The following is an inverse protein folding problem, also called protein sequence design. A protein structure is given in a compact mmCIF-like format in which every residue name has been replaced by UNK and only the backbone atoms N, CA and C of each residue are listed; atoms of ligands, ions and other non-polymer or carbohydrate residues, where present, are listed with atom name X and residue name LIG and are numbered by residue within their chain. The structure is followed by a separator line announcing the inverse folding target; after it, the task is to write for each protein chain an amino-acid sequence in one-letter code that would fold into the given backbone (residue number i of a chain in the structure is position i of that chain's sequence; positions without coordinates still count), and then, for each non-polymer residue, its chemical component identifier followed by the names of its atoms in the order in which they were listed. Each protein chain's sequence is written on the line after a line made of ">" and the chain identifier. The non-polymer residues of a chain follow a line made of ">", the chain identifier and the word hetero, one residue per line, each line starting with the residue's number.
data_IF_651580853867
#
_entry.id   IF_651580853867
#
_cell.length_a   1.000
_cell.length_b   1.000
_cell.length_c   1.000
_cell.angle_alpha   90.00
_cell.angle_beta   90.00
_cell.angle_gamma   90.00
#
_symmetry.space_group_name_H-M   'P 1'
#
loop_
_entity.id
_entity.type
_entity.pdbx_description
1 polymer ?
#
# COMPACT_ATOMS: atom_id res chain seq x y z
N UNK A 1 1.45 0.50 11.20
CA UNK A 1 0.65 0.05 11.23
C UNK A 1 -0.11 1.50 9.85
N UNK A 2 -0.91 0.87 8.91
CA UNK A 2 -1.45 1.92 7.41
C UNK A 2 -2.64 1.74 7.90
N UNK A 3 -3.62 3.43 7.70
CA UNK A 3 -4.70 3.44 8.21
C UNK A 3 -5.31 4.55 6.18
N UNK A 4 -6.21 3.87 5.92
CA UNK A 4 -6.74 4.61 4.28
C UNK A 4 -8.32 5.00 4.87
N UNK A 5 -8.42 6.44 4.74
CA UNK A 5 -9.80 6.79 4.80
C UNK A 5 -9.68 7.07 3.42
N UNK A 6 -11.26 7.06 3.29
CA UNK A 6 -12.10 7.88 1.98
C UNK A 6 -13.37 8.54 2.46
N UNK A 7 -14.11 9.14 1.77
CA UNK A 7 -15.07 10.28 2.40
C UNK A 7 -16.19 9.48 2.68
N UNK A 8 -16.17 7.91 2.26
CA UNK A 8 -17.58 7.07 2.40
C UNK A 8 -16.80 5.41 2.83
N UNK A 9 -17.46 5.65 4.51
CA UNK A 9 -17.12 4.31 4.66
C UNK A 9 -18.63 3.16 4.24
N UNK A 10 -17.38 2.54 3.44
CA UNK A 10 -18.36 1.39 2.83
C UNK A 10 -18.45 0.31 3.93
N UNK A 11 -19.88 0.48 4.55
CA UNK A 11 -20.30 -0.40 5.12
C UNK A 11 -20.67 -1.81 4.37
N UNK A 12 -20.01 -2.75 3.63
CA UNK A 12 -19.53 -3.82 3.53
C UNK A 12 -20.89 -4.97 4.30
N UNK A 13 -22.19 -4.83 4.21
CA UNK A 13 -22.50 -6.04 4.56
C UNK A 13 -22.05 -7.69 4.44
N UNK A 14 -22.22 -8.95 5.17
CA UNK A 14 -21.39 -9.94 4.36
C UNK A 14 -21.76 -10.73 3.54
N UNK A 15 -23.52 -10.11 2.62
CA UNK A 15 -23.45 -10.57 1.72
C UNK A 15 -22.97 -9.88 0.45
N UNK A 16 -22.68 -9.18 0.25
CA UNK A 16 -21.85 -8.15 -0.30
C UNK A 16 -20.59 -8.50 -1.14
N UNK A 17 -19.58 -8.55 -0.13
CA UNK A 17 -18.48 -9.42 -0.49
C UNK A 17 -18.67 -11.08 -1.30
N UNK A 18 -19.73 -11.66 -1.51
CA UNK A 18 -20.05 -13.01 -1.97
C UNK A 18 -20.65 -12.59 -3.28
N UNK A 19 -21.38 -11.48 -3.25
CA UNK A 19 -22.14 -11.04 -4.64
C UNK A 19 -20.92 -10.47 -5.91
N UNK A 20 -20.14 -9.68 -5.12
CA UNK A 20 -19.11 -9.19 -5.65
C UNK A 20 -17.71 -10.02 -6.88
N UNK A 21 -17.33 -11.10 -5.77
CA UNK A 21 -17.02 -12.22 -6.24
C UNK A 21 -17.70 -13.02 -7.24
N UNK A 22 -18.64 -13.18 -7.13
CA UNK A 22 -19.68 -13.87 -8.05
C UNK A 22 -19.65 -13.41 -9.61
N UNK A 23 -19.19 -11.74 -9.35
CA UNK A 23 -19.86 -10.79 -10.59
C UNK A 23 -18.07 -11.02 -11.55
N UNK A 24 -17.12 -11.06 -10.65
CA UNK A 24 -15.51 -11.41 -11.21
C UNK A 24 -15.22 -12.43 -11.71
N UNK A 25 -16.06 -13.89 -11.42
CA UNK A 25 -16.47 -15.07 -11.62
C UNK A 25 -16.71 -15.04 -13.12
N UNK A 26 -17.59 -14.83 -13.25
CA UNK A 26 -18.52 -15.23 -14.65
C UNK A 26 -17.48 -14.35 -15.80
N UNK A 27 -17.14 -13.50 -15.57
CA UNK A 27 -16.40 -12.71 -16.56
C UNK A 27 -15.17 -13.43 -17.74
N UNK A 28 -14.69 -14.98 -16.68
CA UNK A 28 -13.28 -15.43 -17.17
C UNK A 28 -13.72 -16.56 -17.56
N UNK A 29 -15.03 -17.30 -17.59
CA UNK A 29 -15.94 -18.20 -18.98
C UNK A 29 -16.11 -18.45 -19.51
N UNK A 30 -15.48 -17.33 -21.09
CA UNK A 30 -15.60 -17.31 -21.99
C UNK A 30 -15.99 -18.65 -22.67
N UNK A 31 -17.40 -18.98 -23.36
CA UNK A 31 -18.30 -19.95 -24.46
C UNK A 31 -19.29 -19.76 -24.70
N UNK A 32 -19.41 -18.47 -26.06
CA UNK A 32 -21.01 -18.11 -26.08
C UNK A 32 -21.12 -19.42 -27.08
N UNK A 33 -22.40 -19.46 -26.77
CA UNK A 33 -23.36 -19.55 -28.10
C UNK A 33 -24.30 -18.37 -28.45
N UNK A 34 -24.61 -17.77 -29.41
CA UNK A 34 -25.03 -17.11 -30.71
C UNK A 34 -26.46 -17.30 -30.60
N UNK A 35 -27.16 -16.41 -29.86
CA UNK A 35 -28.41 -15.94 -29.78
C UNK A 35 -28.96 -14.72 -30.49
N UNK A 36 -29.36 -14.69 -31.50
CA UNK A 36 -29.50 -13.67 -32.06
C UNK A 36 -31.19 -12.71 -31.21
N UNK A 37 -31.32 -11.78 -30.47
CA UNK A 37 -32.53 -11.30 -30.15
C UNK A 37 -31.98 -9.21 -30.74
N UNK A 38 -32.46 -9.18 -31.70
CA UNK A 38 -32.52 -7.76 -32.42
C UNK A 38 -33.90 -7.30 -31.31
N UNK A 39 -32.96 -6.42 -30.32
CA UNK A 39 -34.07 -5.75 -29.47
C UNK A 39 -33.15 -4.28 -29.42
N UNK A 40 -34.23 -2.62 -30.38
CA UNK A 40 -33.72 -1.68 -30.27
C UNK A 40 -33.53 -1.07 -28.45
N UNK A 41 -32.97 -2.10 -27.62
CA UNK A 41 -32.81 -0.79 -26.23
C UNK A 41 -31.53 0.09 -26.66
N UNK A 42 -32.34 1.73 -26.18
CA UNK A 42 -30.95 2.73 -25.98
C UNK A 42 -30.46 2.14 -25.02
N UNK A 43 -28.45 1.52 -25.08
CA UNK A 43 -28.03 1.72 -23.95
C UNK A 43 -27.82 3.25 -23.19
N UNK A 44 -28.94 3.24 -22.17
CA UNK A 44 -27.92 4.28 -21.40
C UNK A 44 -27.11 4.46 -20.85
N UNK A 45 -25.58 4.80 -21.30
CA UNK A 45 -24.69 5.08 -20.60
C UNK A 45 -24.77 6.12 -19.39
N UNK A 46 -25.07 5.18 -18.53
CA UNK A 46 -25.40 5.76 -16.77
C UNK A 46 -23.90 6.60 -16.64
N UNK A 47 -23.80 7.60 -17.27
CA UNK A 47 -22.55 8.47 -16.53
C UNK A 47 -22.49 8.51 -15.04
N UNK A 48 -22.29 7.93 -13.90
CA UNK A 48 -22.17 7.47 -12.61
C UNK A 48 -20.92 8.61 -12.77
N UNK A 49 -21.61 9.93 -12.28
CA UNK A 49 -20.62 10.79 -11.73
C UNK A 49 -20.20 10.71 -10.15
N UNK A 50 -19.61 9.56 -10.24
CA UNK A 50 -19.05 8.93 -9.05
C UNK A 50 -17.51 10.37 -8.34
N UNK A 51 -17.99 10.75 -7.73
CA UNK A 51 -16.63 11.57 -7.17
C UNK A 51 -16.05 10.72 -6.70
N UNK A 52 -14.43 10.94 -6.93
CA UNK A 52 -13.44 9.96 -6.62
C UNK A 52 -13.24 10.36 -5.04
N UNK A 53 -13.07 9.09 -4.14
CA UNK A 53 -13.09 9.68 -2.61
C UNK A 53 -11.53 10.24 -2.41
N UNK A 54 -11.45 11.15 -1.39
CA UNK A 54 -10.23 11.36 -0.74
C UNK A 54 -9.62 10.57 0.11
N UNK A 55 -8.54 10.09 -0.38
CA UNK A 55 -7.60 8.95 0.33
C UNK A 55 -6.42 9.48 1.53
N UNK A 56 -6.53 9.55 2.41
CA UNK A 56 -5.50 9.43 3.66
C UNK A 56 -4.56 8.36 4.14
N UNK A 57 -3.93 8.21 3.70
CA UNK A 57 -2.86 6.87 4.32
C UNK A 57 -1.96 7.24 5.20
N UNK A 58 -2.30 7.12 6.66
CA UNK A 58 -1.26 7.39 7.45
C UNK A 58 -0.10 5.81 8.27
N UNK A 59 0.63 6.19 7.87
CA UNK A 59 1.51 5.50 8.52
C UNK A 59 2.05 5.99 9.56
N UNK A 60 2.25 4.68 10.63
CA UNK A 60 2.86 5.04 11.91
C UNK A 60 4.02 3.99 12.13
N UNK A 61 5.42 4.84 12.10
CA UNK A 61 6.80 4.09 11.99
C UNK A 61 6.65 3.51 13.59
N UNK A 62 7.59 2.57 13.32
CA UNK A 62 7.38 1.20 14.70
C UNK A 62 6.05 1.05 15.18
N UNK A 63 5.25 1.19 15.57
CA UNK A 63 4.35 0.85 16.05
C UNK A 63 3.66 -0.73 16.13
N UNK A 64 4.09 -1.14 16.72
CA UNK A 64 2.97 -3.07 16.95
C UNK A 64 1.41 -1.85 17.56
N UNK A 65 0.77 -3.65 16.82
CA UNK A 65 -0.58 -3.65 16.99
C UNK A 65 -0.84 -3.56 18.72
N UNK A 66 0.38 -3.76 19.43
CA UNK A 66 -0.28 -3.52 21.13
C UNK A 66 0.09 -2.44 21.79
N UNK A 67 0.63 -1.20 20.61
CA UNK A 67 0.85 0.36 21.19
C UNK A 67 -0.15 0.78 20.69
N UNK A 68 -1.10 0.49 21.13
CA UNK A 68 -2.56 1.32 21.01
C UNK A 68 -3.22 0.80 21.84
N UNK A 69 -4.63 1.37 22.63
CA UNK A 69 -5.75 0.83 23.20
C UNK A 69 -6.56 0.38 22.55
N UNK A 70 -6.20 0.23 20.79
CA UNK A 70 -7.68 -0.47 20.28
C UNK A 70 -7.44 -1.82 20.45
N UNK A 71 -8.44 -2.62 20.63
CA UNK A 71 -8.26 -4.05 20.70
C UNK A 71 -8.53 -4.66 19.24
N UNK A 72 -7.57 -4.80 19.09
CA UNK A 72 -6.97 -5.78 17.24
C UNK A 72 -7.77 -7.26 17.35
N UNK A 73 -6.93 -7.73 18.27
CA UNK A 73 -7.15 -9.25 18.72
C UNK A 73 -8.23 -9.65 19.20
N UNK A 74 -9.41 -10.54 18.80
CA UNK A 74 -10.39 -11.05 19.46
C UNK A 74 -10.73 -10.16 20.74
N UNK A 75 -11.34 -8.59 19.84
CA UNK A 75 -11.83 -7.81 20.42
C UNK A 75 -11.64 -7.54 22.17
N UNK A 76 -10.76 -8.38 22.76
CA UNK A 76 -10.41 -8.34 23.43
C UNK A 76 -8.97 -7.22 24.09
N UNK A 77 -8.71 -6.54 24.95
CA UNK A 77 -7.68 -5.74 25.69
C UNK A 77 -6.41 -6.34 25.76
N UNK A 78 -5.34 -6.20 25.53
CA UNK A 78 -4.69 -7.50 26.32
C UNK A 78 -3.51 -5.99 27.51
N UNK A 79 -2.77 -6.37 28.33
CA UNK A 79 -2.25 -5.76 28.92
C UNK A 79 -1.33 -4.85 28.82
N UNK A 80 -0.69 -4.99 27.46
CA UNK A 80 0.23 -3.78 26.68
C UNK A 80 -0.70 -3.22 26.32
N UNK A 81 -2.09 -3.26 25.51
CA UNK A 81 -3.12 -2.19 24.97
C UNK A 81 -3.63 -1.48 25.99
N UNK A 82 -3.60 -1.78 27.62
CA UNK A 82 -4.19 -0.64 28.76
C UNK A 82 -3.16 0.18 28.92
N UNK A 83 -1.83 -0.32 29.01
CA UNK A 83 -0.98 1.16 29.42
C UNK A 83 -1.07 2.22 27.98
N UNK A 84 -1.55 2.34 26.72
CA UNK A 84 -1.91 3.40 26.14
C UNK A 84 -3.21 4.06 25.85
N UNK A 85 -3.06 5.18 25.63
CA UNK A 85 -4.90 6.02 25.48
C UNK A 85 -4.76 6.46 24.08
N UNK A 86 -5.22 6.11 23.17
CA UNK A 86 -5.37 6.46 21.62
C UNK A 86 -7.05 6.51 21.18
N UNK A 87 -7.51 7.49 21.54
CA UNK A 87 -9.08 7.88 21.37
C UNK A 87 -9.23 8.03 20.13
N UNK A 88 -8.89 8.29 19.45
CA UNK A 88 -8.80 8.50 18.30
C UNK A 88 -8.83 7.69 17.27
N UNK A 89 -7.63 6.72 17.83
CA UNK A 89 -7.87 5.38 16.98
C UNK A 89 -8.59 4.67 17.74
N UNK A 90 -9.52 4.65 18.57
CA UNK A 90 -10.73 4.08 19.10
C UNK A 90 -12.01 4.17 18.10
N UNK A 91 -11.73 5.59 17.75
CA UNK A 91 -12.79 5.96 17.37
C UNK A 91 -13.07 6.02 15.83
N UNK A 92 -11.62 5.62 15.20
CA UNK A 92 -11.63 5.38 13.26
C UNK A 92 -11.77 3.82 13.78
N UNK A 93 -11.51 2.82 14.44
CA UNK A 93 -11.68 1.85 15.06
C UNK A 93 -13.56 1.14 14.67
N UNK A 94 -14.07 1.91 15.67
CA UNK A 94 -15.19 2.20 15.55
C UNK A 94 -16.37 2.43 14.08
N UNK A 95 -15.49 3.17 13.47
CA UNK A 95 -15.91 3.95 12.38
C UNK A 95 -16.12 3.25 11.07
N UNK A 96 -14.84 2.58 11.01
CA UNK A 96 -13.85 1.61 9.75
C UNK A 96 -14.09 0.48 10.19
N UNK A 97 -13.27 -0.40 9.44
CA UNK A 97 -12.41 -1.93 9.44
C UNK A 97 -11.65 -2.26 9.73
N UNK A 98 -11.00 -3.08 11.33
CA UNK A 98 -10.13 -3.09 11.66
C UNK A 98 -9.31 -4.88 11.17
N UNK A 99 -8.43 -4.61 10.36
CA UNK A 99 -7.84 -5.77 9.99
C UNK A 99 -7.07 -6.33 10.69
N UNK A 100 -7.57 -7.66 11.26
CA UNK A 100 -6.53 -8.90 12.01
C UNK A 100 -5.99 -9.34 11.66
N UNK A 101 -5.09 -9.59 10.53
CA UNK A 101 -4.22 -10.05 9.87
C UNK A 101 -3.67 -9.19 8.98
N UNK A 102 -3.24 -8.14 8.93
CA UNK A 102 -2.81 -7.24 7.96
C UNK A 102 -1.06 -7.47 8.37
N UNK A 103 -0.37 -7.61 7.90
CA UNK A 103 1.51 -7.82 8.08
C UNK A 103 1.53 -6.32 6.98
N UNK A 104 2.64 -6.20 8.33
CA UNK A 104 4.18 -5.29 7.47
C UNK A 104 5.97 -5.83 7.28
N UNK A 105 6.42 -5.09 6.53
CA UNK A 105 7.85 -6.17 6.64
C UNK A 105 8.74 -5.62 8.30
N UNK A 106 9.42 -6.48 8.79
CA UNK A 106 9.81 -6.22 10.25
C UNK A 106 10.64 -4.79 10.34
N UNK A 107 11.00 -3.91 8.98
CA UNK A 107 11.62 -2.88 9.66
C UNK A 107 10.92 -1.70 8.42
N UNK A 108 11.58 -0.10 8.56
CA UNK A 108 11.05 0.36 7.74
C UNK A 108 11.04 0.75 6.36
N UNK A 109 12.24 0.79 5.81
CA UNK A 109 12.48 0.87 4.22
C UNK A 109 11.71 -0.51 3.39
N UNK A 110 11.67 -1.75 3.99
CA UNK A 110 10.93 -3.20 2.84
C UNK A 110 9.43 -2.83 2.94
N UNK A 111 9.28 -1.96 4.39
CA UNK A 111 7.55 -1.85 4.26
C UNK A 111 7.13 -0.60 3.45
N UNK A 112 7.86 0.77 3.47
CA UNK A 112 7.56 1.48 3.06
C UNK A 112 8.27 1.39 1.40
N UNK A 113 8.86 0.56 0.89
CA UNK A 113 8.88 0.25 -0.41
C UNK A 113 7.69 -0.73 -1.18
N UNK A 114 7.36 -1.93 0.02
CA UNK A 114 6.15 -2.69 -0.73
C UNK A 114 4.94 -1.59 -0.87
N UNK A 115 4.68 -0.39 -0.39
CA UNK A 115 3.34 0.32 -0.14
C UNK A 115 2.95 0.93 -1.16
N UNK A 116 4.39 1.21 -1.57
CA UNK A 116 5.00 2.73 -2.86
C UNK A 116 3.91 1.50 -4.37
N UNK A 117 4.97 0.38 -3.88
CA UNK A 117 5.31 -0.61 -5.20
C UNK A 117 4.32 -1.86 -5.84
N UNK A 118 3.34 -2.15 -4.65
CA UNK A 118 2.30 -3.04 -4.28
C UNK A 118 2.84 -4.50 -4.71
N UNK A 119 4.43 -4.63 -4.38
CA UNK A 119 5.30 -5.28 -4.30
C UNK A 119 5.71 -5.77 -3.07
N UNK A 120 5.57 -7.69 -2.57
CA UNK A 120 6.52 -8.19 -1.20
C UNK A 120 7.85 -7.56 -1.70
N UNK A 121 8.48 -7.65 -0.09
CA UNK A 121 9.99 -7.38 -0.07
C UNK A 121 10.58 -8.53 -0.78
N UNK A 122 9.83 -10.02 -0.95
CA UNK A 122 10.68 -10.80 -1.74
C UNK A 122 10.40 -10.46 -3.60
N UNK A 123 9.61 -9.74 -3.85
CA UNK A 123 9.63 -9.54 -5.07
C UNK A 123 10.77 -7.70 -5.60
N UNK A 124 10.40 -7.17 -4.67
CA UNK A 124 11.30 -5.89 -5.06
C UNK A 124 12.58 -6.08 -4.00
N UNK A 125 13.19 -7.03 -3.75
CA UNK A 125 14.55 -7.14 -2.68
C UNK A 125 15.07 -6.58 -1.99
N UNK A 126 14.43 -5.27 -1.70
CA UNK A 126 14.55 -4.47 -0.50
C UNK A 126 14.32 -5.29 1.19
N UNK A 127 15.17 -5.69 1.73
CA UNK A 127 14.62 -6.35 2.73
C UNK A 127 15.33 -5.79 4.40
N UNK A 128 16.18 -4.77 4.24
CA UNK A 128 17.04 -3.47 5.00
C UNK A 128 16.83 -2.47 5.26
N UNK A 129 17.65 -1.45 5.52
CA UNK A 129 17.48 -0.10 5.32
C UNK A 129 18.23 0.56 4.38
N UNK A 130 17.51 1.09 3.25
CA UNK A 130 18.39 2.14 2.75
C UNK A 130 19.02 3.07 2.82
N UNK A 131 20.09 3.32 3.19
CA UNK A 131 20.42 4.91 3.80
C UNK A 131 21.41 5.24 2.72
N UNK A 132 22.64 4.93 2.65
CA UNK A 132 23.09 5.53 1.54
C UNK A 132 23.43 5.10 0.21
N UNK A 133 23.91 5.61 -1.01
CA UNK A 133 23.88 5.24 -2.21
C UNK A 133 25.17 4.30 -2.07
N UNK A 134 24.81 3.18 -2.92
CA UNK A 134 25.56 1.91 -2.82
C UNK A 134 26.36 1.00 -1.49
N UNK A 135 25.84 1.38 -0.44
CA UNK A 135 26.18 0.66 0.73
C UNK A 135 25.05 -0.04 1.06
N UNK A 136 25.56 -1.32 1.71
CA UNK A 136 24.97 -2.20 2.62
C UNK A 136 24.82 -2.17 3.49
N UNK A 137 23.82 -2.05 4.69
CA UNK A 137 23.52 -2.31 5.58
C UNK A 137 23.55 -3.02 6.79
N UNK A 138 23.64 -4.44 5.90
CA UNK A 138 23.86 -5.43 6.65
C UNK A 138 25.27 -5.67 6.89
N UNK A 139 25.20 -6.18 8.64
CA UNK A 139 26.50 -7.06 8.98
C UNK A 139 27.45 -7.71 8.32
N UNK A 140 28.38 -7.63 7.95
CA UNK A 140 29.15 -9.51 7.60
C UNK A 140 28.85 -10.03 8.81
N UNK A 141 29.06 -11.24 7.91
CA UNK A 141 28.99 -12.73 8.70
C UNK A 141 30.18 -13.25 8.27
N UNK A 142 30.72 -14.44 9.07
CA UNK A 142 31.52 -15.70 8.54
C UNK A 142 30.82 -16.92 8.12
N UNK A 143 29.70 -17.01 8.89
CA UNK A 143 28.85 -18.27 8.72
C UNK A 143 27.96 -18.16 7.76
N UNK A 144 27.13 -16.94 7.73
CA UNK A 144 25.80 -16.46 6.66
C UNK A 144 26.00 -15.38 5.88
N UNK A 145 26.36 -16.49 4.54
CA UNK A 145 26.18 -15.88 3.57
C UNK A 145 25.18 -14.67 3.12
N UNK A 146 25.40 -13.36 3.27
CA UNK A 146 24.25 -12.40 2.97
C UNK A 146 23.78 -12.66 1.48
N UNK A 147 22.50 -12.42 1.57
CA UNK A 147 22.04 -12.50 -0.32
C UNK A 147 22.09 -11.16 -0.74
N UNK A 148 21.89 -11.42 -1.94
CA UNK A 148 21.91 -9.82 -2.95
C UNK A 148 20.55 -9.31 -2.39
N UNK A 149 21.01 -8.29 -2.42
CA UNK A 149 19.63 -7.54 -1.94
C UNK A 149 19.39 -6.21 -2.63
N UNK A 150 18.48 -5.21 -2.78
CA UNK A 150 18.64 -3.97 -3.24
C UNK A 150 18.51 -2.78 -2.39
N UNK A 151 19.87 -2.85 -1.89
CA UNK A 151 20.11 -1.46 -1.14
C UNK A 151 19.57 -0.16 -1.01
N UNK A 152 19.83 0.00 -2.55
CA UNK A 152 19.65 1.77 -3.05
C UNK A 152 18.18 1.67 -3.04
N UNK A 153 17.16 0.86 -2.77
CA UNK A 153 16.00 0.42 -2.68
C UNK A 153 15.10 0.52 -4.21
N UNK A 154 13.79 1.53 -3.89
CA UNK A 154 12.95 1.45 -5.12
C UNK A 154 13.35 3.16 -5.76
N UNK A 155 13.45 2.84 -7.40
CA UNK A 155 13.50 4.33 -8.00
C UNK A 155 12.14 4.46 -8.65
N UNK A 156 11.84 5.63 -9.35
CA UNK A 156 11.25 6.00 -10.78
C UNK A 156 11.43 5.08 -12.01
N UNK A 157 10.48 4.82 -12.73
CA UNK A 157 10.73 4.21 -13.87
C UNK A 157 11.99 5.24 -14.89
N UNK A 158 11.28 6.27 -14.43
CA UNK A 158 12.14 7.45 -15.56
C UNK A 158 13.58 7.12 -15.22
N UNK A 159 14.10 6.35 -14.14
CA UNK A 159 15.92 6.03 -14.32
C UNK A 159 16.13 4.55 -14.19
N UNK A 160 15.11 4.38 -14.82
CA UNK A 160 15.08 2.38 -14.19
C UNK A 160 16.86 2.23 -15.44
N UNK A 161 17.45 1.03 -14.65
CA UNK A 161 18.51 0.81 -15.03
C UNK A 161 19.82 1.43 -15.12
N UNK A 162 19.46 3.12 -14.13
CA UNK A 162 20.75 3.42 -13.66
C UNK A 162 21.14 3.07 -12.66
N UNK A 163 20.25 2.54 -11.66
CA UNK A 163 21.22 2.03 -10.32
C UNK A 163 21.28 0.96 -10.16
N UNK A 164 22.16 0.41 -10.18
CA UNK A 164 22.29 -0.87 -9.39
C UNK A 164 21.99 -1.22 -7.94
N UNK A 165 21.56 -2.53 -7.88
CA UNK A 165 21.00 -3.08 -6.33
C UNK A 165 20.05 -1.85 -6.12
N UNK A 166 18.75 -1.87 -7.01
CA UNK A 166 17.46 -1.43 -6.83
C UNK A 166 16.78 -1.62 -7.88
N UNK A 167 15.43 -1.75 -7.90
CA UNK A 167 13.98 -1.52 -8.31
C UNK A 167 13.55 -0.76 -8.61
N UNK A 168 13.44 -0.77 -9.96
CA UNK A 168 12.46 0.72 -10.85
C UNK A 168 10.78 0.23 -10.77
N UNK A 169 10.12 1.00 -10.58
CA UNK A 169 8.48 1.08 -10.70
C UNK A 169 8.10 2.25 -11.14
N UNK A 170 6.70 2.22 -11.34
CA UNK A 170 5.88 3.42 -11.35
C UNK A 170 5.33 3.06 -9.76
N UNK A 171 5.62 4.48 -9.20
CA UNK A 171 5.26 4.31 -7.36
C UNK A 171 3.53 4.42 -7.70
N UNK A 172 2.68 4.07 -6.53
CA UNK A 172 1.59 4.46 -6.34
C UNK A 172 1.40 6.31 -6.42
N UNK A 173 1.83 6.85 -5.83
CA UNK A 173 1.27 8.47 -5.88
C UNK A 173 1.15 8.81 -7.16
N UNK A 174 2.28 8.53 -8.33
CA UNK A 174 2.44 8.29 -9.93
C UNK A 174 0.91 7.89 -9.73
N UNK A 175 0.59 6.81 -9.72
CA UNK A 175 -0.68 5.75 -10.37
C UNK A 175 -1.59 6.51 -10.36
N UNK A 176 -1.95 7.02 -9.10
CA UNK A 176 -2.76 8.12 -8.65
C UNK A 176 -2.77 9.39 -9.35
N UNK A 177 -1.92 9.93 -9.44
CA UNK A 177 -1.57 11.35 -10.25
C UNK A 177 -2.52 10.79 -11.54
N UNK A 178 -1.86 10.10 -12.29
CA UNK A 178 -2.16 9.76 -13.90
C UNK A 178 -3.76 9.41 -13.62
N UNK A 179 -4.56 8.90 -12.73
CA UNK A 179 -5.66 8.99 -12.71
C UNK A 179 -6.56 9.91 -11.94
N UNK A 180 -5.99 11.15 -11.62
CA UNK A 180 -6.27 12.73 -11.63
C UNK A 180 -6.41 13.06 -9.65
N UNK A 181 -5.71 12.32 -9.11
CA UNK A 181 -5.33 12.62 -7.83
C UNK A 181 -4.60 13.71 -7.60
N UNK A 182 -4.50 15.06 -6.79
CA UNK A 182 -3.82 15.43 -6.31
C UNK A 182 -2.99 15.07 -5.20
N UNK A 183 -1.54 14.69 -5.34
CA UNK A 183 -0.74 13.83 -4.06
C UNK A 183 0.34 14.56 -3.67
N UNK A 184 -0.26 14.57 -1.71
CA UNK A 184 0.49 15.08 -0.83
C UNK A 184 1.66 14.01 -0.37
N UNK A 185 2.78 14.51 0.15
CA UNK A 185 3.60 13.26 0.93
C UNK A 185 3.66 14.29 2.35
N UNK A 186 3.92 13.26 3.35
CA UNK A 186 4.40 14.38 4.71
C UNK A 186 5.27 13.49 5.49
N UNK A 187 6.19 14.02 5.63
CA UNK A 187 6.96 13.11 7.09
C UNK A 187 8.14 11.48 6.29
N UNK A 188 8.10 10.58 6.81
CA UNK A 188 9.33 10.03 6.61
C UNK A 188 8.80 9.25 5.26
N UNK A 189 9.83 9.41 4.09
CA UNK A 189 9.80 8.57 2.81
C UNK A 189 10.55 7.20 3.09
N UNK A 190 11.54 7.06 2.75
CA UNK A 190 12.62 6.10 3.49
C UNK A 190 12.35 4.88 2.41
N UNK A 191 12.40 5.38 1.42
CA UNK A 191 11.73 4.55 -0.63
C UNK A 191 13.24 4.11 -0.98
N UNK A 192 14.08 5.18 -0.91
CA UNK A 192 15.68 4.46 -1.86
C UNK A 192 17.19 5.18 -1.12
N UNK A 193 17.68 4.76 -1.26
CA UNK A 193 19.39 5.23 -0.63
C UNK A 193 19.21 6.68 -0.93
N UNK A 194 19.89 7.84 -0.22
CA UNK A 194 20.24 9.36 0.04
C UNK A 194 21.22 9.59 -1.59
N UNK A 195 21.08 10.62 -2.10
CA UNK A 195 21.71 10.97 -3.55
C UNK A 195 20.73 10.04 -4.58
N UNK A 196 19.69 9.64 -4.35
CA UNK A 196 19.00 8.80 -5.50
C UNK A 196 17.85 9.36 -5.55
N UNK A 197 17.11 9.37 -6.43
CA UNK A 197 15.82 10.04 -7.15
C UNK A 197 14.44 9.08 -6.46
N UNK A 198 15.21 7.98 -6.09
CA UNK A 198 13.76 6.77 -4.82
C UNK A 198 14.17 7.80 -3.27
N UNK A 199 14.84 8.54 -3.15
CA UNK A 199 14.78 9.28 -1.93
C UNK A 199 13.90 10.61 -1.58
N UNK A 200 13.45 10.81 -2.81
CA UNK A 200 12.80 12.28 -2.59
C UNK A 200 11.16 11.63 -3.33
N UNK A 201 10.45 12.20 -2.73
CA UNK A 201 8.99 11.62 -2.89
C UNK A 201 8.71 12.25 -4.01
N UNK A 202 9.20 13.71 -4.46
CA UNK A 202 8.62 14.59 -5.46
C UNK A 202 8.62 13.44 -6.73
N UNK A 203 9.90 13.21 -6.82
CA UNK A 203 10.26 11.85 -7.89
C UNK A 203 9.73 10.77 -7.89
N UNK A 204 9.30 10.53 -6.91
CA UNK A 204 8.22 9.16 -7.16
C UNK A 204 6.94 9.25 -7.56
N UNK A 205 6.56 10.97 -7.85
CA UNK A 205 5.26 11.38 -8.22
C UNK A 205 4.24 12.15 -7.27
N UNK A 206 4.35 12.34 -6.03
CA UNK A 206 3.93 13.35 -5.16
C UNK A 206 3.97 14.51 -5.84
N UNK A 207 3.34 15.31 -5.72
CA UNK A 207 2.53 17.11 -6.33
C UNK A 207 3.22 17.54 -4.96
N UNK A 208 3.60 17.33 -3.77
CA UNK A 208 4.35 17.97 -2.90
C UNK A 208 4.44 17.30 -1.94
N UNK A 209 5.81 17.51 -1.03
CA UNK A 209 6.61 17.17 -0.28
C UNK A 209 7.18 18.00 0.71
#
# INVERSE_FOLDING_TARGET
>A
MVLIFGEKAITLEHNDFFTMIHKYLLTLAGVAPLATWAGTGKVQTVTTNESRPNIIMFLVDDMGWQDTSVPFYNNQQSKLNQRFRTPNMERLAQLGVRFTEAYACAISSPTRCSLMSGMNASRHRVTNWTLELDQKTDASSEVIGLPEWNYNGIQPDSVAGKYNNATAITALPQILKNNGYFTIHCGKAHFGARNTPGADPATMGFDVN
#
